data_IF_305421303752
#
_entry.id   IF_305421303752
#
_cell.length_a   1.000
_cell.length_b   1.000
_cell.length_c   1.000
_cell.angle_alpha   90.00
_cell.angle_beta   90.00
_cell.angle_gamma   90.00
#
_symmetry.space_group_name_H-M   'P 1'
#
loop_
_entity.id
_entity.type
_entity.pdbx_description
1 polymer ?
#
# COMPACT_ATOMS: atom_id res chain seq x y z
N UNK A 1 4.41 -4.74 -29.75
CA UNK A 1 4.33 -4.45 -28.26
C UNK A 1 3.16 -5.32 -28.02
N UNK A 2 3.13 -6.18 -27.13
CA UNK A 2 2.04 -7.00 -26.55
C UNK A 2 0.92 -6.64 -26.77
N UNK A 3 -0.48 -7.58 -26.98
CA UNK A 3 -1.53 -6.87 -26.32
C UNK A 3 -1.61 -6.60 -24.82
N UNK A 4 -1.15 -7.10 -23.91
CA UNK A 4 -1.34 -7.08 -22.88
C UNK A 4 -0.89 -5.82 -22.04
N UNK A 5 0.71 -5.27 -23.06
CA UNK A 5 1.53 -4.50 -22.83
C UNK A 5 0.60 -2.97 -22.78
N UNK A 6 -0.03 -3.26 -23.94
CA UNK A 6 -1.39 -2.28 -24.67
C UNK A 6 -2.19 -1.47 -23.68
N UNK A 7 -3.39 -3.01 -23.26
CA UNK A 7 -3.72 -2.60 -22.39
C UNK A 7 -3.82 -2.19 -20.95
N UNK A 8 -2.26 -3.01 -20.42
CA UNK A 8 -1.78 -1.86 -18.85
C UNK A 8 -1.49 -0.86 -19.29
N UNK A 9 -0.97 -0.35 -20.88
CA UNK A 9 -0.46 0.80 -20.73
C UNK A 9 -2.22 1.77 -20.67
N UNK A 10 -3.13 1.22 -21.31
CA UNK A 10 -4.98 2.06 -20.90
C UNK A 10 -5.18 2.21 -19.51
N UNK A 11 -5.28 0.72 -19.07
CA UNK A 11 -5.18 0.97 -17.48
C UNK A 11 -4.25 1.93 -17.04
N UNK A 12 -3.36 2.09 -16.90
CA UNK A 12 -2.20 3.26 -16.70
C UNK A 12 -2.88 4.71 -16.80
N UNK A 13 -3.19 4.67 -17.92
CA UNK A 13 -3.88 6.24 -18.24
C UNK A 13 -5.21 6.10 -17.90
N UNK A 14 -6.05 5.44 -17.59
CA UNK A 14 -7.00 5.82 -16.93
C UNK A 14 -7.03 5.83 -15.48
N UNK A 15 -6.00 5.16 -14.63
CA UNK A 15 -5.63 5.96 -13.24
C UNK A 15 -5.06 7.12 -13.29
N UNK A 16 -4.61 7.33 -14.63
CA UNK A 16 -3.83 9.31 -14.17
C UNK A 16 -5.75 9.76 -14.58
N UNK A 17 -5.77 9.68 -15.30
CA UNK A 17 -7.20 10.31 -15.51
C UNK A 17 -8.18 10.60 -14.30
N UNK A 18 -7.98 9.34 -13.96
CA UNK A 18 -8.85 9.34 -11.91
C UNK A 18 -8.31 10.68 -11.27
N UNK A 19 -7.01 10.81 -10.77
CA UNK A 19 -6.29 11.25 -10.10
C UNK A 19 -6.44 12.74 -10.88
N UNK A 20 -6.06 13.33 -12.18
CA UNK A 20 -6.35 14.37 -12.71
C UNK A 20 -7.91 15.06 -12.31
N UNK A 21 -9.13 14.14 -12.42
CA UNK A 21 -10.80 14.63 -12.58
C UNK A 21 -10.70 14.55 -11.06
N UNK A 22 -10.59 13.81 -10.01
CA UNK A 22 -10.83 14.01 -8.57
C UNK A 22 -10.06 14.99 -8.11
N UNK A 23 -8.52 15.22 -8.43
CA UNK A 23 -7.90 16.31 -7.65
C UNK A 23 -8.44 17.84 -7.25
N UNK A 24 -9.09 18.31 -8.40
CA UNK A 24 -9.78 19.55 -8.28
C UNK A 24 -11.08 19.56 -7.27
N UNK A 25 -11.57 18.11 -7.26
CA UNK A 25 -12.61 17.60 -6.08
C UNK A 25 -11.88 18.24 -4.96
N UNK A 26 -11.13 17.46 -4.50
CA UNK A 26 -10.27 17.50 -3.29
C UNK A 26 -9.43 18.41 -2.57
N UNK A 27 -9.54 19.38 -3.69
CA UNK A 27 -8.54 20.59 -3.61
C UNK A 27 -8.95 21.84 -3.20
N UNK A 28 -10.84 21.53 -3.97
CA UNK A 28 -12.39 22.58 -3.27
C UNK A 28 -12.87 21.85 -1.98
N UNK A 29 -13.14 21.20 -1.41
CA UNK A 29 -13.57 20.89 -0.53
C UNK A 29 -13.23 21.36 0.72
N UNK A 30 -14.47 21.48 1.33
CA UNK A 30 -14.40 22.21 2.91
C UNK A 30 -14.81 21.00 3.96
N UNK A 31 -15.12 20.18 3.03
CA UNK A 31 -15.76 18.61 4.19
C UNK A 31 -14.31 17.93 4.52
N UNK A 32 -13.99 17.97 5.50
CA UNK A 32 -12.70 16.67 6.21
C UNK A 32 -12.69 15.63 5.58
N UNK A 33 -13.99 15.38 5.79
CA UNK A 33 -14.60 13.32 5.88
C UNK A 33 -14.62 12.97 4.19
N UNK A 34 -15.28 13.92 3.97
CA UNK A 34 -15.10 13.66 2.28
C UNK A 34 -13.56 13.94 1.87
N UNK A 35 -12.88 14.77 2.02
CA UNK A 35 -11.40 15.04 1.22
C UNK A 35 -10.81 13.68 1.55
N UNK A 36 -10.48 13.26 3.22
CA UNK A 36 -9.98 12.01 3.37
C UNK A 36 -10.58 10.61 2.18
N UNK A 37 -12.00 10.82 1.90
CA UNK A 37 -12.59 9.81 0.61
C UNK A 37 -11.67 9.54 -0.18
N UNK A 38 -11.77 10.95 -1.00
CA UNK A 38 -11.35 11.74 -2.18
C UNK A 38 -9.50 11.31 -2.43
N UNK A 39 -8.98 11.49 -1.36
CA UNK A 39 -7.55 11.28 -1.31
C UNK A 39 -7.12 10.08 -1.17
N UNK A 40 -8.14 8.43 -0.52
CA UNK A 40 -7.85 7.41 -0.33
C UNK A 40 -8.03 6.98 -2.19
N UNK A 41 -8.77 7.09 -2.40
CA UNK A 41 -9.02 6.85 -4.14
C UNK A 41 -7.71 7.69 -4.83
N UNK A 42 -7.44 8.84 -5.00
CA UNK A 42 -6.03 9.67 -5.39
C UNK A 42 -4.87 8.58 -4.78
N UNK A 43 -5.01 8.13 -3.97
CA UNK A 43 -3.49 7.39 -3.91
C UNK A 43 -3.56 5.74 -4.21
N UNK A 44 -5.01 5.74 -3.88
CA UNK A 44 -4.97 4.16 -4.98
C UNK A 44 -4.57 4.25 -6.32
N UNK A 45 -5.24 4.97 -6.86
CA UNK A 45 -5.10 5.43 -8.05
C UNK A 45 -3.94 5.33 -9.14
N UNK A 46 -2.84 6.48 -7.81
CA UNK A 46 -1.29 6.20 -8.02
C UNK A 46 -0.47 4.86 -7.58
N UNK A 47 -1.12 4.14 -7.19
CA UNK A 47 -0.61 2.75 -6.71
C UNK A 47 -0.81 1.72 -7.46
N UNK A 48 -1.97 1.88 -8.25
CA UNK A 48 -2.43 1.46 -9.45
C UNK A 48 -1.56 1.61 -10.93
N UNK A 49 -1.18 2.78 -11.07
CA UNK A 49 -0.52 3.30 -12.47
C UNK A 49 0.74 2.67 -12.10
N UNK A 50 1.35 2.77 -10.64
CA UNK A 50 3.08 2.36 -10.18
C UNK A 50 2.49 0.48 -10.84
N UNK A 51 1.59 0.20 -10.09
CA UNK A 51 1.39 -1.46 -10.67
C UNK A 51 1.68 -1.74 -12.09
N UNK A 52 0.75 -0.99 -13.18
CA UNK A 52 0.91 -1.21 -14.42
C UNK A 52 2.35 -1.01 -14.98
N UNK A 53 2.99 0.10 -14.46
CA UNK A 53 4.54 0.26 -14.64
C UNK A 53 5.17 -0.72 -14.32
N UNK A 54 5.39 -1.56 -13.24
CA UNK A 54 5.85 -2.69 -12.81
C UNK A 54 5.80 -4.13 -13.61
N UNK A 55 4.55 -4.15 -13.92
CA UNK A 55 4.17 -5.54 -14.49
C UNK A 55 4.86 -5.41 -16.05
N UNK A 56 4.42 -3.98 -16.62
CA UNK A 56 5.07 -3.66 -18.19
C UNK A 56 6.44 -3.91 -18.03
N UNK A 57 7.41 -3.27 -17.15
CA UNK A 57 8.52 -3.68 -16.84
C UNK A 57 9.37 -5.02 -16.79
N UNK A 58 8.30 -6.31 -16.23
CA UNK A 58 8.18 -6.87 -15.86
C UNK A 58 8.58 -8.06 -17.19
N UNK A 59 7.31 -7.54 -18.18
CA UNK A 59 7.37 -8.04 -19.05
C UNK A 59 8.23 -7.87 -20.18
N UNK A 60 8.89 -7.09 -20.04
CA UNK A 60 9.78 -6.07 -21.43
C UNK A 60 11.30 -6.58 -20.80
N UNK A 61 11.50 -6.34 -19.50
CA UNK A 61 12.70 -6.68 -19.18
C UNK A 61 12.89 -8.15 -18.69
N UNK A 62 13.78 -8.91 -18.94
CA UNK A 62 14.36 -10.68 -18.28
C UNK A 62 14.96 -10.63 -16.93
N UNK A 63 15.46 -9.38 -16.45
CA UNK A 63 16.31 -9.65 -15.17
C UNK A 63 15.62 -8.34 -14.56
N UNK A 64 15.12 -7.62 -13.19
CA UNK A 64 15.24 -7.01 -12.40
C UNK A 64 16.02 -7.31 -11.43
N UNK A 65 17.02 -6.33 -11.18
CA UNK A 65 17.83 -6.55 -9.94
C UNK A 65 17.67 -5.49 -8.75
N UNK A 66 18.08 -5.55 -7.46
CA UNK A 66 17.95 -4.97 -6.60
C UNK A 66 18.94 -4.17 -6.60
N UNK A 67 18.70 -2.83 -6.54
CA UNK A 67 19.58 -1.68 -6.05
C UNK A 67 20.47 -1.96 -5.28
N UNK A 68 21.62 -1.56 -5.00
CA UNK A 68 22.99 -1.68 -4.06
C UNK A 68 22.29 -0.46 -3.11
N UNK A 69 21.67 0.35 -3.33
CA UNK A 69 21.47 1.52 -2.04
C UNK A 69 20.74 1.02 -1.18
N UNK A 70 19.64 0.02 -1.53
CA UNK A 70 18.59 -0.66 -0.79
C UNK A 70 19.03 -1.74 0.41
N UNK A 71 20.46 -2.11 0.16
CA UNK A 71 20.96 -3.11 0.69
C UNK A 71 21.68 -2.65 1.86
N UNK A 72 22.08 -0.87 2.01
CA UNK A 72 22.80 -0.23 2.55
C UNK A 72 22.25 -0.13 4.03
N UNK A 73 23.21 -0.23 5.34
CA UNK A 73 22.61 -0.05 6.54
C UNK A 73 22.25 1.13 6.80
N UNK A 74 22.41 2.40 5.92
CA UNK A 74 21.69 3.88 6.11
C UNK A 74 20.44 3.00 5.45
N UNK A 75 19.58 2.40 4.70
CA UNK A 75 18.25 2.17 4.72
C UNK A 75 17.54 0.91 5.12
N UNK A 76 18.09 -0.02 5.85
CA UNK A 76 17.66 -1.03 6.79
C UNK A 76 17.39 0.24 7.84
N UNK A 77 18.50 0.84 8.81
CA UNK A 77 18.05 1.58 10.03
C UNK A 77 16.45 2.66 9.89
N UNK A 78 16.37 2.80 8.71
CA UNK A 78 14.85 4.07 8.28
C UNK A 78 14.15 2.85 8.10
N UNK A 79 13.95 1.81 7.49
CA UNK A 79 12.77 0.75 7.48
C UNK A 79 12.88 -0.05 9.04
N UNK A 80 13.63 -0.26 9.84
CA UNK A 80 13.87 -0.45 11.16
C UNK A 80 12.83 0.52 11.83
N UNK A 81 13.66 2.19 11.91
CA UNK A 81 12.41 2.96 12.46
C UNK A 81 10.98 3.11 11.91
N UNK A 82 10.55 2.62 10.92
CA UNK A 82 9.78 2.47 10.42
C UNK A 82 8.51 1.76 10.90
N UNK A 83 8.99 0.49 10.67
CA UNK A 83 8.12 -0.67 11.89
C UNK A 83 7.98 -0.18 13.00
N UNK A 84 8.44 0.29 13.67
CA UNK A 84 8.54 0.62 14.91
C UNK A 84 7.56 2.26 15.31
N UNK A 85 7.86 2.53 14.69
CA UNK A 85 6.63 4.12 14.37
C UNK A 85 5.32 3.28 14.09
N UNK A 86 5.07 2.58 12.94
CA UNK A 86 3.86 1.68 12.78
C UNK A 86 3.10 0.98 13.80
N UNK A 87 4.14 0.65 14.52
CA UNK A 87 3.95 -0.31 16.06
C UNK A 87 3.30 0.78 16.64
N UNK A 88 3.62 1.78 17.13
CA UNK A 88 3.49 2.47 17.99
C UNK A 88 2.17 3.26 17.67
N UNK A 89 1.94 3.53 16.09
CA UNK A 89 0.69 4.41 15.84
C UNK A 89 -0.74 3.23 15.68
N UNK A 90 -0.06 1.89 15.50
CA UNK A 90 -1.28 0.68 15.92
C UNK A 90 -1.42 0.69 16.75
N UNK A 91 -0.78 0.87 17.97
CA UNK A 91 -1.36 0.87 19.60
C UNK A 91 -1.98 2.11 20.00
N UNK A 92 -1.52 2.99 19.37
CA UNK A 92 -2.30 4.39 19.71
C UNK A 92 -3.48 4.29 18.92
N UNK A 93 -4.09 4.08 17.94
CA UNK A 93 -5.28 3.94 17.35
C UNK A 93 -6.49 2.56 18.16
N UNK A 94 -5.74 1.44 18.09
CA UNK A 94 -5.80 0.79 19.39
C UNK A 94 -6.72 1.33 20.76
N UNK A 95 -5.79 1.94 20.95
CA UNK A 95 -6.31 2.84 22.30
C UNK A 95 -7.65 3.83 22.44
N UNK A 96 -7.83 4.54 21.08
CA UNK A 96 -9.02 5.32 20.96
C UNK A 96 -10.21 5.10 20.21
N UNK A 97 -9.77 3.49 19.44
CA UNK A 97 -11.14 3.17 18.45
C UNK A 97 -12.43 2.76 18.69
N UNK A 98 -12.55 2.59 20.01
CA UNK A 98 -13.56 1.90 21.46
C UNK A 98 -14.97 3.27 21.81
N UNK A 99 -13.72 4.35 22.20
CA UNK A 99 -14.32 5.69 22.55
C UNK A 99 -14.58 6.45 21.65
N UNK A 100 -14.49 6.42 20.05
CA UNK A 100 -15.46 6.97 18.70
C UNK A 100 -16.38 6.75 18.65
N UNK A 101 -17.23 7.58 18.10
CA UNK A 101 -18.68 7.18 17.54
C UNK A 101 -18.54 6.46 16.54
N UNK A 102 -19.66 5.58 15.82
CA UNK A 102 -19.27 4.96 15.02
C UNK A 102 -19.13 5.76 13.22
N UNK A 103 -19.27 6.64 13.16
CA UNK A 103 -18.65 7.37 11.84
C UNK A 103 -16.98 7.97 11.51
N UNK A 104 -16.78 8.14 13.28
CA UNK A 104 -14.95 8.24 13.21
C UNK A 104 -14.62 6.45 13.68
N UNK A 105 -15.04 6.02 13.75
CA UNK A 105 -14.52 4.71 14.03
C UNK A 105 -14.43 3.95 12.61
N UNK A 106 -15.38 3.99 11.74
CA UNK A 106 -14.94 3.44 10.43
C UNK A 106 -13.31 4.37 9.93
N UNK A 107 -13.16 5.39 10.23
CA UNK A 107 -11.94 6.05 9.54
C UNK A 107 -11.15 5.71 10.18
N UNK A 108 -11.05 5.29 11.58
CA UNK A 108 -9.80 4.56 12.03
C UNK A 108 -9.98 3.12 12.28
N UNK A 109 -10.81 2.39 11.84
CA UNK A 109 -10.69 1.17 11.42
C UNK A 109 -9.71 0.96 10.59
N UNK A 110 -10.33 1.43 9.56
CA UNK A 110 -9.72 1.64 8.13
C UNK A 110 -7.92 1.95 7.89
N UNK A 111 -7.80 3.01 8.99
CA UNK A 111 -6.34 3.52 8.65
C UNK A 111 -5.40 2.39 9.71
N UNK A 112 -6.24 1.65 11.11
CA UNK A 112 -5.54 0.64 11.70
C UNK A 112 -5.05 -0.28 10.63
N UNK A 113 -6.25 -1.19 10.00
CA UNK A 113 -6.09 -2.14 8.80
C UNK A 113 -4.97 -1.81 7.82
N UNK A 114 -4.58 -0.44 7.67
CA UNK A 114 -3.68 -0.51 6.74
C UNK A 114 -2.40 -0.26 7.08
N UNK A 115 -2.13 0.38 8.42
CA UNK A 115 -1.00 0.27 9.03
C UNK A 115 -0.79 -1.00 9.17
N UNK A 116 -1.79 -1.90 10.36
CA UNK A 116 -1.46 -3.24 9.82
C UNK A 116 -0.55 -4.09 8.70
N UNK A 117 -1.61 -3.64 7.78
CA UNK A 117 -0.93 -4.26 6.34
C UNK A 117 0.67 -4.01 6.31
N UNK A 118 0.91 -2.67 6.34
CA UNK A 118 2.30 -2.12 6.06
C UNK A 118 3.17 -2.17 7.29
N UNK A 119 2.84 -2.86 8.37
CA UNK A 119 4.05 -3.06 9.12
C UNK A 119 4.13 -4.58 8.65
N UNK A 120 3.02 -5.34 8.35
CA UNK A 120 3.44 -6.92 8.12
C UNK A 120 4.83 -6.72 6.91
N UNK A 121 4.50 -5.90 5.73
CA UNK A 121 4.76 -5.80 4.81
C UNK A 121 6.60 -5.70 5.11
N UNK A 122 6.66 -3.77 5.59
CA UNK A 122 7.93 -3.32 6.33
C UNK A 122 9.06 -4.52 7.15
N UNK A 123 7.86 -5.53 8.05
CA UNK A 123 8.83 -6.50 8.20
C UNK A 123 9.26 -7.73 7.50
N UNK A 124 8.48 -8.03 6.85
CA UNK A 124 8.83 -9.28 5.40
C UNK A 124 10.20 -8.52 4.41
N UNK A 125 9.78 -7.52 4.37
CA UNK A 125 11.18 -6.83 3.18
C UNK A 125 12.13 -6.86 4.38
N UNK A 126 12.03 -6.48 5.78
CA UNK A 126 13.52 -6.26 6.67
C UNK A 126 13.83 -7.68 6.88
N UNK A 127 13.58 -8.52 6.67
CA UNK A 127 13.99 -10.05 6.76
C UNK A 127 14.72 -10.25 5.34
N UNK A 128 14.09 -9.59 4.37
CA UNK A 128 15.38 -10.14 2.52
C UNK A 128 16.35 -9.02 3.35
N UNK A 129 16.25 -7.64 3.89
CA UNK A 129 16.96 -6.58 3.43
C UNK A 129 18.47 -6.94 4.55
N UNK A 130 17.87 -7.64 5.50
CA UNK A 130 19.26 -7.82 6.30
C UNK A 130 20.02 -9.04 6.27
N UNK A 131 19.40 -10.07 5.40
CA UNK A 131 20.18 -11.05 4.47
C UNK A 131 20.76 -11.05 3.56
N UNK A 132 20.64 -9.45 3.17
CA UNK A 132 21.07 -9.15 1.39
C UNK A 132 20.25 -9.47 0.76
N UNK A 133 19.80 -10.09 0.72
CA UNK A 133 19.04 -10.96 -0.49
C UNK A 133 18.99 -10.14 -1.56
N UNK A 134 19.69 -10.89 -2.80
CA UNK A 134 20.05 -10.47 -4.24
C UNK A 134 19.07 -10.74 -5.43
N UNK A 135 18.01 -12.06 -4.75
CA UNK A 135 17.44 -12.76 -5.40
C UNK A 135 15.91 -12.16 -5.55
N UNK A 136 15.33 -11.51 -6.63
CA UNK A 136 14.09 -10.75 -6.86
C UNK A 136 13.04 -11.98 -6.44
N UNK A 137 13.26 -13.59 -6.86
CA UNK A 137 12.34 -14.71 -6.47
C UNK A 137 11.29 -14.02 -4.82
N UNK A 138 12.28 -13.56 -4.00
CA UNK A 138 11.84 -13.73 -2.40
C UNK A 138 11.00 -12.59 -2.32
N UNK A 139 11.68 -11.81 -3.05
CA UNK A 139 10.73 -10.34 -3.00
C UNK A 139 9.27 -10.44 -3.80
N UNK A 140 9.45 -11.50 -4.62
CA UNK A 140 8.07 -11.58 -5.53
C UNK A 140 7.05 -12.25 -4.69
N UNK A 141 8.12 -13.83 -3.85
CA UNK A 141 6.97 -14.36 -2.70
C UNK A 141 6.32 -13.56 -1.72
N UNK A 142 7.16 -12.39 -0.96
CA UNK A 142 6.42 -11.69 -0.40
C UNK A 142 5.06 -10.67 -1.16
N UNK A 143 5.47 -10.47 -1.92
CA UNK A 143 4.64 -9.60 -2.95
C UNK A 143 2.65 -10.58 -3.57
N UNK A 144 2.99 -11.52 -3.49
CA UNK A 144 2.35 -12.62 -3.67
C UNK A 144 1.41 -13.08 -2.22
N UNK A 145 1.88 -12.91 -0.90
CA UNK A 145 1.44 -13.21 -0.19
C UNK A 145 0.44 -12.27 0.55
N UNK A 146 1.27 -10.78 0.22
CA UNK A 146 0.45 -9.73 0.81
C UNK A 146 -1.19 -9.73 -0.56
N UNK A 147 -0.58 -10.17 -1.74
CA UNK A 147 -1.91 -9.81 -2.79
C UNK A 147 -3.37 -11.09 -2.13
N UNK A 148 -2.74 -12.52 -1.87
CA UNK A 148 -3.56 -12.85 -1.09
C UNK A 148 -4.11 -12.94 -0.20
N UNK A 149 -3.59 -12.63 0.92
CA UNK A 149 -4.18 -11.64 1.89
C UNK A 149 -5.13 -10.98 2.13
N UNK A 150 -4.72 -9.36 0.63
CA UNK A 150 -5.74 -8.44 0.60
C UNK A 150 -7.21 -8.86 -0.06
N UNK A 151 -6.87 -10.08 -0.64
CA UNK A 151 -8.21 -11.09 -1.68
C UNK A 151 -9.12 -11.90 -0.58
N UNK A 152 -8.89 -12.03 0.60
CA UNK A 152 -9.65 -12.95 1.93
C UNK A 152 -10.34 -11.73 2.18
N UNK A 153 -11.51 -12.58 2.08
CA UNK A 153 -12.91 -11.83 2.46
C UNK A 153 -12.76 -11.40 3.99
N UNK A 154 -12.80 -9.98 4.63
CA UNK A 154 -12.81 -9.61 5.70
C UNK A 154 -14.24 -10.13 6.37
N UNK A 155 -13.28 -10.97 7.77
CA UNK A 155 -14.21 -11.82 8.82
C UNK A 155 -16.03 -11.13 8.98
N UNK A 156 -17.17 -11.14 9.08
CA UNK A 156 -18.00 -10.69 9.16
C UNK A 156 -17.86 -10.13 10.23
N UNK A 157 -18.38 -8.55 10.84
CA UNK A 157 -18.24 -8.22 12.04
C UNK A 157 -18.96 -9.27 12.81
N UNK A 158 -18.80 -9.62 14.00
CA UNK A 158 -19.59 -10.13 15.29
C UNK A 158 -20.36 -9.37 15.34
N UNK A 159 -21.63 -9.51 14.96
CA UNK A 159 -22.75 -9.13 15.40
C UNK A 159 -22.75 -9.75 16.93
N UNK A 160 -22.67 -8.84 17.85
CA UNK A 160 -23.44 -9.09 19.38
C UNK A 160 -24.86 -8.94 19.15
N UNK A 161 -25.81 -9.97 19.35
CA UNK A 161 -26.77 -10.00 19.50
C UNK A 161 -27.50 -9.64 20.96
#
# INVERSE_FOLDING_TARGET
MSEIVKILTDLRKNEEKTFLNLKPIYENTENAYLDVLIEIIVQDSKKHKKICEAVTVLMEQNQLVIPEPILEETTIDIFQKQIEHEKNTITELESIEDKLDPKSRALISYMMEEKKRNHQILTDLMELLHAKETDMSRYYQIADNLMKKAHQPAKPARTQY
#
